data_IF_552714298796
#
_entry.id   IF_552714298796
#
_cell.length_a   1.000
_cell.length_b   1.000
_cell.length_c   1.000
_cell.angle_alpha   90.00
_cell.angle_beta   90.00
_cell.angle_gamma   90.00
#
_symmetry.space_group_name_H-M   'P 1'
#
loop_
_entity.id
_entity.type
_entity.pdbx_description
1 polymer ?
#
# COMPACT_ATOMS: atom_id res chain seq x y z
N UNK A 1 -33.81 24.97 80.51
CA UNK A 1 -35.11 25.77 79.65
C UNK A 1 -35.63 24.83 78.85
N UNK A 2 -36.81 25.16 79.04
CA UNK A 2 -38.21 24.30 78.53
C UNK A 2 -37.99 22.76 77.66
N UNK A 3 -38.07 21.76 78.32
CA UNK A 3 -39.44 20.84 77.37
C UNK A 3 -39.35 20.55 76.41
N UNK A 4 -39.41 19.20 75.37
CA UNK A 4 -40.54 18.21 75.53
C UNK A 4 -40.42 17.82 74.18
N UNK A 5 -40.73 16.51 74.06
CA UNK A 5 -41.64 15.90 74.98
C UNK A 5 -41.35 14.69 74.03
N UNK A 6 -41.70 13.18 75.38
CA UNK A 6 -41.48 12.13 75.30
C UNK A 6 -42.91 11.54 74.43
N UNK A 7 -43.22 10.72 73.40
CA UNK A 7 -44.91 10.23 73.25
C UNK A 7 -44.86 9.09 72.28
N UNK A 8 -44.87 7.81 73.59
CA UNK A 8 -45.19 6.83 73.01
C UNK A 8 -46.86 6.42 71.93
N UNK A 9 -46.63 5.27 71.23
CA UNK A 9 -47.53 4.33 71.45
C UNK A 9 -47.17 3.35 70.57
N UNK A 10 -47.99 1.90 70.73
CA UNK A 10 -47.91 0.37 70.69
C UNK A 10 -48.59 0.46 69.52
N UNK A 11 -48.17 -0.76 68.36
CA UNK A 11 -48.30 -2.10 68.79
C UNK A 11 -47.42 -3.65 68.63
N UNK A 12 -47.04 -4.90 68.82
CA UNK A 12 -46.61 -6.04 68.85
C UNK A 12 -47.91 -6.24 67.36
N UNK A 13 -46.48 -6.89 66.54
CA UNK A 13 -47.65 -8.05 65.85
C UNK A 13 -46.29 -9.24 65.40
N UNK A 14 -46.92 -10.26 65.42
CA UNK A 14 -46.25 -11.67 65.58
C UNK A 14 -45.42 -11.60 64.21
N UNK A 15 -44.55 -12.39 64.79
CA UNK A 15 -43.61 -13.78 63.51
C UNK A 15 -44.04 -14.16 62.86
N UNK A 16 -43.41 -14.67 61.82
CA UNK A 16 -42.75 -15.64 60.92
C UNK A 16 -41.81 -15.33 60.24
N UNK A 17 -40.80 -16.66 60.07
CA UNK A 17 -39.40 -16.43 59.74
C UNK A 17 -39.40 -17.46 58.36
N UNK A 18 -39.42 -16.68 57.37
CA UNK A 18 -39.36 -17.11 55.70
C UNK A 18 -37.97 -17.26 55.89
N UNK A 19 -37.73 -18.52 55.24
CA UNK A 19 -36.28 -19.27 54.57
C UNK A 19 -36.33 -18.56 53.44
N UNK A 20 -35.75 -17.72 52.70
CA UNK A 20 -35.21 -17.37 51.14
C UNK A 20 -34.01 -17.88 50.90
N UNK A 21 -34.25 -19.33 50.00
CA UNK A 21 -33.28 -19.95 49.47
C UNK A 21 -32.64 -18.93 48.19
N UNK A 22 -31.33 -18.46 48.42
CA UNK A 22 -30.80 -18.04 47.14
C UNK A 22 -30.31 -18.99 46.15
N UNK A 23 -31.20 -18.66 44.79
CA UNK A 23 -31.73 -18.99 43.83
C UNK A 23 -30.24 -18.37 42.55
N UNK A 24 -29.13 -19.10 43.12
CA UNK A 24 -28.04 -18.63 42.29
C UNK A 24 -28.79 -18.69 40.42
N UNK A 25 -28.57 -17.66 39.87
CA UNK A 25 -28.81 -17.38 38.53
C UNK A 25 -27.38 -17.38 37.76
N UNK A 26 -27.24 -18.82 37.17
CA UNK A 26 -26.42 -19.32 35.75
C UNK A 26 -25.93 -18.08 35.17
N UNK A 27 -25.84 -17.17 35.03
CA UNK A 27 -25.42 -16.60 33.30
C UNK A 27 -25.09 -16.58 32.27
N UNK A 28 -25.46 -17.36 31.37
CA UNK A 28 -24.88 -17.97 30.12
C UNK A 28 -24.16 -16.73 29.61
N UNK A 29 -22.57 -16.95 29.70
CA UNK A 29 -22.13 -15.81 29.06
C UNK A 29 -22.39 -16.17 27.06
N UNK A 30 -22.80 -15.22 26.68
CA UNK A 30 -22.83 -15.38 25.25
C UNK A 30 -21.72 -14.98 24.86
N UNK A 31 -20.63 -15.62 24.37
CA UNK A 31 -20.02 -14.87 23.46
C UNK A 31 -20.32 -14.45 22.39
N UNK A 32 -20.54 -12.91 22.24
CA UNK A 32 -20.56 -12.40 20.81
C UNK A 32 -18.99 -12.00 20.96
N UNK A 33 -19.07 -12.67 19.50
CA UNK A 33 -17.58 -12.96 18.69
C UNK A 33 -17.81 -11.44 17.63
N UNK A 34 -17.15 -10.42 18.62
CA UNK A 34 -17.33 -9.21 18.18
C UNK A 34 -16.65 -9.62 16.51
N UNK A 35 -17.44 -8.42 16.06
CA UNK A 35 -16.96 -8.53 14.28
C UNK A 35 -15.57 -8.61 14.15
N UNK A 36 -15.03 -9.77 13.09
CA UNK A 36 -13.67 -9.13 13.10
C UNK A 36 -13.33 -7.98 12.37
N UNK A 37 -12.55 -6.95 13.14
CA UNK A 37 -12.17 -6.01 12.36
C UNK A 37 -12.25 -6.00 10.61
N UNK A 38 -13.28 -5.32 10.11
CA UNK A 38 -12.86 -5.45 8.47
C UNK A 38 -11.82 -4.27 8.55
N UNK A 39 -11.27 -5.23 7.82
CA UNK A 39 -9.89 -4.55 6.79
C UNK A 39 -10.00 -3.23 6.29
N UNK A 40 -9.91 -2.33 7.90
CA UNK A 40 -10.27 -1.06 7.78
C UNK A 40 -10.00 0.06 7.85
N UNK A 41 -9.22 -0.16 5.81
CA UNK A 41 -9.07 1.28 5.94
C UNK A 41 -9.91 2.52 5.31
N UNK A 42 -9.12 3.82 4.65
CA UNK A 42 -10.35 4.59 4.41
C UNK A 42 -11.24 4.07 2.68
N UNK A 43 -12.22 4.42 2.84
CA UNK A 43 -13.14 4.09 1.68
C UNK A 43 -12.28 3.85 0.49
N UNK A 44 -12.08 2.59 -0.09
CA UNK A 44 -11.64 2.80 -1.35
C UNK A 44 -11.85 4.04 -2.59
N UNK A 45 -12.72 4.29 -2.90
CA UNK A 45 -13.04 6.00 -3.75
C UNK A 45 -11.81 6.75 -3.35
N UNK A 46 -11.71 6.95 -1.92
CA UNK A 46 -10.84 8.02 -1.38
C UNK A 46 -8.82 7.88 -1.27
N UNK A 47 -9.29 6.39 -1.58
CA UNK A 47 -7.66 5.71 -1.83
C UNK A 47 -7.42 5.90 -3.15
N UNK A 48 -8.05 6.06 -4.08
CA UNK A 48 -8.04 5.91 -5.76
C UNK A 48 -7.80 7.21 -5.87
N UNK A 49 -8.76 8.32 -4.90
CA UNK A 49 -8.75 9.34 -6.04
C UNK A 49 -7.57 10.26 -5.25
N UNK A 50 -6.80 9.84 -4.01
CA UNK A 50 -5.51 10.54 -3.54
C UNK A 50 -4.59 9.47 -4.63
N UNK A 51 -4.57 8.81 -4.64
CA UNK A 51 -3.36 8.31 -5.77
C UNK A 51 -3.66 9.11 -7.14
N UNK A 52 -4.30 8.96 -7.36
CA UNK A 52 -4.95 10.20 -8.72
C UNK A 52 -4.56 11.23 -8.58
N UNK A 53 -4.25 11.79 -7.10
CA UNK A 53 -3.86 12.82 -7.35
C UNK A 53 -2.34 13.23 -6.71
N UNK A 54 -1.81 12.55 -6.47
CA UNK A 54 -0.42 12.11 -5.86
C UNK A 54 0.53 12.74 -7.04
N UNK A 55 1.57 13.27 -6.38
CA UNK A 55 2.54 13.92 -7.86
C UNK A 55 3.75 12.49 -7.96
N UNK A 56 3.84 11.92 -7.16
CA UNK A 56 5.05 10.97 -6.91
C UNK A 56 4.12 9.44 -7.61
N UNK A 57 4.09 9.33 -8.79
CA UNK A 57 4.02 8.01 -9.67
C UNK A 57 4.05 6.48 -8.45
N UNK A 58 5.28 6.64 -8.24
CA UNK A 58 5.55 5.48 -7.36
C UNK A 58 4.69 5.16 -5.83
N UNK A 59 4.36 6.31 -4.88
CA UNK A 59 3.65 6.56 -3.75
C UNK A 59 2.31 5.77 -4.27
N UNK A 60 1.93 6.78 -5.11
CA UNK A 60 0.70 6.54 -6.30
C UNK A 60 0.23 4.64 -6.56
N UNK A 61 1.27 4.07 -6.80
CA UNK A 61 1.26 2.81 -6.86
C UNK A 61 1.43 1.71 -5.70
N UNK A 62 1.83 2.49 -4.70
CA UNK A 62 1.84 1.67 -3.75
C UNK A 62 0.48 1.87 -2.86
N UNK A 63 -0.14 3.23 -2.90
CA UNK A 63 -1.36 3.48 -2.27
C UNK A 63 -2.77 2.41 -2.95
N UNK A 64 -2.39 2.10 -4.31
CA UNK A 64 -3.24 1.29 -4.61
C UNK A 64 -2.95 -0.23 -4.22
N UNK A 65 -1.55 -0.56 -4.60
CA UNK A 65 -1.20 -1.72 -4.46
C UNK A 65 -2.02 -2.19 -2.79
N UNK A 66 -1.52 -1.71 -1.71
CA UNK A 66 -1.69 -1.34 -0.74
C UNK A 66 -3.44 -1.68 -0.51
N UNK A 67 -4.46 -0.98 -1.06
CA UNK A 67 -5.62 -0.91 -1.19
C UNK A 67 -5.82 -2.19 -2.49
N UNK A 68 -5.45 -2.99 -3.20
CA UNK A 68 -6.11 -4.11 -3.77
C UNK A 68 -5.46 -5.63 -3.06
N UNK A 69 -4.67 -5.28 -2.11
CA UNK A 69 -4.12 -6.16 -0.74
C UNK A 69 -5.31 -6.45 0.13
N UNK A 70 -6.33 -5.32 0.21
CA UNK A 70 -7.74 -5.79 0.96
C UNK A 70 -8.63 -6.95 0.88
N UNK A 71 -8.91 -7.85 1.34
CA UNK A 71 -9.91 -8.64 1.38
C UNK A 71 -11.24 -8.26 1.50
N UNK A 72 -11.54 -7.05 2.07
CA UNK A 72 -13.16 -6.12 2.02
C UNK A 72 -13.28 -5.54 0.76
N UNK A 73 -12.76 -5.78 -0.60
CA UNK A 73 -13.05 -5.09 -2.18
C UNK A 73 -14.01 -5.88 -2.43
N UNK A 74 -15.16 -5.02 -2.61
CA UNK A 74 -16.30 -5.87 -3.65
C UNK A 74 -15.60 -5.66 -5.40
N UNK A 75 -16.34 -6.62 -5.90
CA UNK A 75 -15.70 -6.94 -7.72
C UNK A 75 -15.20 -5.64 -8.38
N UNK A 76 -16.25 -4.62 -7.81
CA UNK A 76 -16.44 -3.44 -8.64
C UNK A 76 -15.03 -2.42 -8.16
N UNK A 77 -15.12 -2.54 -6.90
CA UNK A 77 -14.06 -1.72 -6.49
C UNK A 77 -12.52 -2.53 -6.73
N UNK A 78 -12.60 -3.49 -6.56
CA UNK A 78 -11.67 -4.54 -7.01
C UNK A 78 -11.18 -3.67 -8.44
N UNK A 79 -12.02 -4.01 -9.50
CA UNK A 79 -12.08 -3.42 -10.56
C UNK A 79 -11.50 -2.27 -10.85
N UNK A 80 -12.12 -1.14 -10.69
CA UNK A 80 -11.50 -0.30 -10.49
C UNK A 80 -10.26 0.51 -9.97
N UNK A 81 -9.64 0.20 -9.00
CA UNK A 81 -8.58 -0.11 -8.33
C UNK A 81 -7.45 -0.51 -9.14
N UNK A 82 -7.81 -1.63 -9.97
CA UNK A 82 -6.65 -2.79 -11.14
C UNK A 82 -6.40 -1.85 -12.19
N UNK A 83 -7.88 -0.84 -12.61
CA UNK A 83 -7.73 -0.35 -13.90
C UNK A 83 -6.82 1.27 -13.79
N UNK A 84 -7.24 1.53 -13.05
CA UNK A 84 -6.32 2.78 -11.95
C UNK A 84 -4.98 2.58 -12.10
N UNK A 85 -4.60 1.37 -11.45
CA UNK A 85 -3.26 1.07 -11.18
C UNK A 85 -2.49 0.53 -12.49
N UNK A 86 -3.17 -0.09 -13.13
CA UNK A 86 -2.21 -0.60 -14.58
C UNK A 86 -2.32 0.39 -15.61
N UNK A 87 -3.19 1.39 -15.24
CA UNK A 87 -2.96 2.81 -16.26
C UNK A 87 -1.80 3.41 -15.60
N UNK A 88 -1.48 3.46 -14.26
CA UNK A 88 -0.77 4.60 -13.57
C UNK A 88 0.93 3.44 -14.14
N UNK A 89 0.59 2.32 -13.58
CA UNK A 89 1.63 1.05 -14.07
C UNK A 89 2.09 1.76 -15.44
N UNK A 90 1.85 1.77 -16.12
CA UNK A 90 2.10 2.11 -17.83
C UNK A 90 2.99 3.30 -18.21
N UNK A 91 1.84 4.50 -17.41
CA UNK A 91 2.09 6.04 -18.08
C UNK A 91 3.17 6.20 -17.43
N UNK A 92 3.31 6.28 -15.72
CA UNK A 92 3.93 7.30 -14.97
C UNK A 92 4.91 6.28 -13.55
N UNK A 93 4.40 5.10 -13.61
CA UNK A 93 4.98 4.13 -12.77
C UNK A 93 6.11 3.45 -12.87
N UNK A 94 6.50 3.02 -14.17
CA UNK A 94 7.44 2.53 -14.67
C UNK A 94 7.37 1.20 -14.78
N UNK A 95 5.98 0.12 -14.81
CA UNK A 95 6.07 -1.03 -14.30
C UNK A 95 4.84 -1.63 -15.42
N UNK A 96 5.62 -1.70 -16.42
CA UNK A 96 4.73 -2.21 -17.92
C UNK A 96 4.46 -3.59 -17.40
N UNK A 97 5.23 -4.58 -17.06
CA UNK A 97 4.63 -5.62 -16.53
C UNK A 97 3.46 -5.75 -15.86
N UNK A 98 3.35 -4.84 -14.71
CA UNK A 98 2.91 -5.31 -13.89
C UNK A 98 1.38 -4.90 -13.66
N UNK A 99 1.56 -3.66 -15.38
CA UNK A 99 0.39 -3.44 -15.79
C UNK A 99 -0.32 -4.07 -16.54
N UNK A 100 -0.01 -4.99 -17.33
CA UNK A 100 -0.34 -5.87 -17.70
C UNK A 100 -1.14 -7.33 -16.81
N UNK A 101 -0.74 -7.40 -15.95
CA UNK A 101 -0.87 -8.16 -14.69
C UNK A 101 -2.46 -7.88 -14.39
N UNK A 102 -2.69 -6.10 -14.27
CA UNK A 102 -3.62 -5.44 -13.61
C UNK A 102 -5.02 -5.66 -14.30
N UNK A 103 -4.63 -5.56 -15.71
CA UNK A 103 -5.72 -5.34 -17.23
C UNK A 103 -5.83 -6.85 -16.87
N UNK A 104 -5.15 -7.68 -17.06
CA UNK A 104 -5.55 -9.43 -17.65
C UNK A 104 -6.41 -9.99 -16.33
N UNK A 105 -6.33 -9.22 -14.88
CA UNK A 105 -6.81 -9.54 -13.51
C UNK A 105 -8.29 -8.99 -13.76
N UNK A 106 -8.36 -7.44 -13.96
CA UNK A 106 -9.34 -6.61 -14.34
C UNK A 106 -10.80 -7.42 -15.33
N UNK A 107 -10.24 -7.85 -16.63
CA UNK A 107 -11.27 -8.73 -17.71
C UNK A 107 -11.34 -10.25 -17.05
N UNK A 108 -10.60 -11.01 -16.23
CA UNK A 108 -11.07 -12.07 -16.08
C UNK A 108 -12.05 -12.19 -14.72
N UNK A 109 -11.90 -11.02 -14.05
CA UNK A 109 -12.89 -10.86 -12.61
C UNK A 109 -14.29 -10.10 -13.34
N UNK A 110 -14.30 -8.99 -14.42
CA UNK A 110 -15.76 -8.74 -14.77
C UNK A 110 -15.37 -8.07 -16.36
N UNK A 111 -15.51 -9.23 -17.19
CA UNK A 111 -15.16 -8.78 -18.87
C UNK A 111 -15.63 -8.18 -19.41
N UNK A 112 -17.54 -7.85 -19.15
CA UNK A 112 -18.39 -6.98 -19.43
C UNK A 112 -18.16 -5.78 -18.82
N UNK A 113 -17.58 -4.95 -17.64
CA UNK A 113 -17.56 -3.86 -17.02
C UNK A 113 -17.46 -2.68 -17.68
N UNK A 114 -18.12 -2.01 -17.50
CA UNK A 114 -17.69 -0.47 -18.15
C UNK A 114 -16.34 0.08 -18.86
N UNK A 115 -15.43 -0.02 -17.97
CA UNK A 115 -13.71 -0.44 -18.11
C UNK A 115 -13.07 -1.30 -18.81
N UNK A 116 -14.49 -2.71 -19.07
CA UNK A 116 -13.18 -3.45 -20.07
C UNK A 116 -13.39 -3.82 -21.38
N UNK A 117 -13.60 -2.29 -21.99
CA UNK A 117 -12.93 -1.61 -23.53
C UNK A 117 -11.91 -1.04 -23.31
N UNK A 118 -11.71 -0.19 -22.59
CA UNK A 118 -10.68 0.49 -22.10
C UNK A 118 -9.50 0.18 -21.98
N UNK A 119 -9.72 -1.10 -20.48
CA UNK A 119 -8.71 -2.05 -20.50
C UNK A 119 -8.21 -3.12 -21.30
N UNK A 120 -8.39 -3.48 -22.48
CA UNK A 120 -8.21 -4.23 -23.62
C UNK A 120 -7.59 -3.10 -24.31
N UNK A 121 -8.01 -1.90 -24.71
CA UNK A 121 -7.25 -1.28 -25.30
C UNK A 121 -5.65 -0.69 -24.57
N UNK A 122 -5.86 0.00 -23.53
CA UNK A 122 -4.71 -0.35 -22.57
C UNK A 122 -3.95 -1.56 -22.22
N UNK A 123 -4.22 -2.49 -22.75
CA UNK A 123 -3.48 -3.86 -22.64
C UNK A 123 -2.88 -3.70 -23.32
N UNK A 124 -3.35 -3.54 -25.14
CA UNK A 124 -2.58 -4.21 -26.24
C UNK A 124 -1.85 -2.75 -26.26
N UNK A 125 -2.05 -1.68 -25.75
CA UNK A 125 -0.79 -0.41 -25.88
C UNK A 125 0.50 -1.12 -25.09
N UNK A 126 0.40 -1.80 -23.52
CA UNK A 126 1.05 -2.00 -22.88
C UNK A 126 2.37 -3.26 -23.47
N UNK A 127 1.68 -4.09 -24.36
CA UNK A 127 1.82 -5.28 -24.79
C UNK A 127 3.06 -5.10 -25.85
N UNK A 128 2.36 -3.94 -26.55
CA UNK A 128 3.42 -3.45 -27.57
C UNK A 128 4.07 -2.66 -27.40
N UNK A 129 4.32 -1.93 -26.02
CA UNK A 129 5.46 -1.16 -25.44
C UNK A 129 6.36 -2.07 -24.84
N UNK A 130 6.47 -2.90 -24.36
CA UNK A 130 6.99 -4.12 -23.83
C UNK A 130 7.74 -4.89 -24.95
N UNK A 131 7.29 -5.50 -25.83
CA UNK A 131 7.85 -6.10 -27.08
C UNK A 131 9.00 -5.16 -27.56
N UNK A 132 8.55 -4.02 -27.83
CA UNK A 132 9.56 -2.83 -28.20
C UNK A 132 10.45 -2.90 -27.39
N UNK A 133 10.27 -2.11 -26.05
CA UNK A 133 11.56 -2.44 -25.12
C UNK A 133 11.70 -3.43 -25.33
N UNK A 134 11.82 -5.08 -25.03
CA UNK A 134 12.50 -6.02 -25.19
C UNK A 134 13.41 -6.57 -25.98
N UNK A 135 12.55 -5.91 -27.33
CA UNK A 135 13.38 -5.89 -28.62
C UNK A 135 14.25 -4.99 -28.62
N UNK A 136 14.21 -3.99 -28.24
CA UNK A 136 15.41 -2.92 -28.39
C UNK A 136 16.77 -3.09 -27.26
N UNK A 137 16.16 -3.88 -25.88
CA UNK A 137 17.19 -4.51 -24.98
C UNK A 137 18.58 -4.81 -25.84
N UNK A 138 18.62 -5.75 -26.61
CA UNK A 138 19.64 -6.42 -27.55
C UNK A 138 20.88 -5.33 -27.71
N UNK A 139 20.36 -4.03 -28.00
CA UNK A 139 21.21 -2.90 -28.62
C UNK A 139 21.96 -2.48 -27.35
N UNK A 140 21.38 -2.20 -26.35
CA UNK A 140 21.46 -1.73 -24.87
C UNK A 140 23.56 -2.02 -24.65
N UNK A 141 24.40 -1.33 -24.32
CA UNK A 141 25.76 -1.12 -24.68
C UNK A 141 26.24 -0.74 -23.27
N UNK A 142 25.44 -0.41 -22.29
CA UNK A 142 26.23 0.49 -20.96
C UNK A 142 24.82 0.05 -19.77
N UNK A 143 25.39 0.18 -18.51
CA UNK A 143 24.78 -0.37 -17.37
C UNK A 143 23.26 0.83 -17.17
N UNK A 144 23.21 1.89 -17.34
CA UNK A 144 22.41 2.91 -17.75
C UNK A 144 21.62 2.64 -18.67
N UNK A 145 21.56 2.47 -19.85
CA UNK A 145 20.42 2.07 -21.22
C UNK A 145 19.95 0.73 -20.38
N UNK A 146 20.64 -0.66 -19.68
CA UNK A 146 19.86 -1.54 -19.33
C UNK A 146 19.05 -1.00 -18.01
N UNK A 147 19.66 -0.04 -17.18
CA UNK A 147 18.77 -0.01 -16.33
C UNK A 147 17.18 0.62 -16.69
N UNK A 148 17.11 1.76 -17.66
CA UNK A 148 15.91 2.50 -18.10
C UNK A 148 14.74 1.24 -18.65
N UNK A 149 15.52 0.58 -19.48
CA UNK A 149 14.26 -0.40 -20.05
C UNK A 149 14.22 -1.53 -18.80
N UNK A 150 15.05 -1.88 -18.37
CA UNK A 150 14.51 -2.84 -17.18
C UNK A 150 13.66 -2.51 -16.10
N UNK A 151 13.93 -1.25 -15.39
CA UNK A 151 13.33 -0.36 -14.84
C UNK A 151 11.45 -0.23 -15.19
N UNK A 152 11.67 0.83 -16.42
CA UNK A 152 10.48 0.57 -17.06
C UNK A 152 9.24 -0.66 -17.49
N UNK A 153 10.12 -1.46 -17.37
CA UNK A 153 9.32 -2.95 -17.28
C UNK A 153 9.22 -3.25 -15.82
N UNK A 154 9.27 -2.64 -15.21
CA UNK A 154 8.96 -2.94 -13.85
C UNK A 154 10.28 -3.64 -12.73
N UNK A 155 11.46 -3.80 -13.49
CA UNK A 155 12.28 -4.86 -13.07
C UNK A 155 13.04 -3.97 -12.02
N UNK A 156 12.60 -2.86 -10.78
CA UNK A 156 13.17 -1.93 -10.18
C UNK A 156 14.37 -2.16 -9.57
N UNK A 157 13.84 -3.54 -8.23
CA UNK A 157 14.75 -4.06 -7.81
C UNK A 157 15.70 -4.94 -8.12
N UNK A 158 15.69 -5.35 -9.37
CA UNK A 158 16.67 -5.99 -10.33
C UNK A 158 17.58 -4.85 -10.93
N UNK A 159 17.01 -3.49 -11.14
CA UNK A 159 18.01 -2.58 -11.48
C UNK A 159 18.68 -1.86 -10.70
N UNK A 160 18.15 -1.91 -9.23
CA UNK A 160 19.30 -1.15 -8.12
C UNK A 160 19.97 -2.50 -7.83
N UNK A 161 19.63 -3.56 -7.44
CA UNK A 161 20.63 -4.61 -6.98
C UNK A 161 21.89 -4.51 -8.31
N UNK A 162 21.55 -4.22 -9.85
CA UNK A 162 22.82 -4.61 -10.41
C UNK A 162 23.69 -3.37 -10.30
N UNK A 163 22.67 -1.78 -9.83
CA UNK A 163 23.55 -0.46 -9.63
C UNK A 163 24.61 -1.17 -8.42
N UNK A 164 24.12 -1.85 -7.15
CA UNK A 164 24.74 -1.67 -5.76
C UNK A 164 25.86 -2.53 -6.25
N UNK A 165 25.98 -3.27 -6.57
CA UNK A 165 26.70 -4.67 -6.89
C UNK A 165 27.92 -4.11 -7.97
N UNK A 166 27.52 -3.10 -9.06
CA UNK A 166 28.46 -2.89 -9.78
C UNK A 166 29.58 -1.77 -9.19
N UNK A 167 28.57 -0.75 -8.32
CA UNK A 167 29.99 0.47 -8.02
C UNK A 167 30.05 1.24 -8.80
N UNK A 168 29.02 1.48 -9.75
CA UNK A 168 28.96 2.54 -10.90
C UNK A 168 27.87 3.33 -10.22
N UNK A 169 28.04 4.56 -10.66
CA UNK A 169 26.57 6.20 -10.30
C UNK A 169 25.74 5.95 -11.24
N UNK A 170 24.63 5.91 -11.21
CA UNK A 170 23.57 5.86 -11.75
C UNK A 170 23.54 7.60 -12.69
N UNK A 171 23.34 7.57 -13.22
CA UNK A 171 22.97 8.96 -14.24
C UNK A 171 22.32 10.00 -13.01
N UNK A 172 22.38 11.51 -13.87
CA UNK A 172 21.46 12.27 -12.86
C UNK A 172 19.93 12.10 -12.53
N UNK A 173 19.81 11.84 -14.41
CA UNK A 173 18.12 11.42 -14.66
C UNK A 173 17.59 9.85 -13.47
N UNK A 174 18.60 9.27 -14.03
CA UNK A 174 18.10 7.82 -12.54
C UNK A 174 18.36 7.91 -11.48
N UNK A 175 19.19 9.31 -10.87
CA UNK A 175 18.83 9.39 -9.33
C UNK A 175 18.03 10.47 -9.19
N UNK A 176 17.41 11.38 -9.74
CA UNK A 176 15.99 11.29 -9.45
C UNK A 176 14.88 10.51 -9.70
N UNK A 177 14.78 9.92 -10.76
CA UNK A 177 13.66 8.48 -10.79
C UNK A 177 13.79 7.58 -9.08
N UNK A 178 15.49 7.56 -8.64
CA UNK A 178 15.97 6.52 -7.74
C UNK A 178 15.43 7.06 -6.41
N UNK A 179 15.33 8.51 -6.37
CA UNK A 179 14.85 8.87 -4.83
C UNK A 179 13.52 9.03 -4.81
N UNK A 180 13.10 9.34 -5.92
CA UNK A 180 11.68 9.60 -6.34
C UNK A 180 10.62 7.90 -5.85
N UNK A 181 11.91 6.87 -6.46
CA UNK A 181 11.21 5.61 -5.65
C UNK A 181 11.47 4.68 -4.28
N UNK A 182 12.15 5.98 -3.81
CA UNK A 182 12.34 5.59 -2.28
C UNK A 182 13.65 4.76 -2.11
N UNK A 183 14.82 4.70 -3.42
CA UNK A 183 16.00 3.48 -3.35
C UNK A 183 17.16 4.51 -2.84
N UNK A 184 17.01 6.10 -2.98
CA UNK A 184 18.35 6.80 -2.72
C UNK A 184 17.59 7.55 -1.58
N UNK A 185 18.30 7.83 -1.10
CA UNK A 185 17.96 8.72 0.37
C UNK A 185 19.10 9.73 0.80
N UNK A 186 18.38 10.41 1.44
CA UNK A 186 19.91 12.06 2.07
C UNK A 186 20.50 10.99 3.05
N UNK A 187 22.06 11.22 3.13
CA UNK A 187 22.64 11.04 3.92
C UNK A 187 22.66 11.62 5.50
N UNK A 188 22.83 10.83 6.61
CA UNK A 188 22.81 11.44 7.50
C UNK A 188 24.26 11.90 8.02
N UNK A 189 25.33 11.58 7.51
CA UNK A 189 26.71 11.73 7.36
C UNK A 189 27.17 12.12 5.73
N UNK A 190 28.19 13.58 5.75
CA UNK A 190 28.69 14.03 4.58
C UNK A 190 30.00 13.06 4.02
N UNK A 191 30.37 12.07 4.69
CA UNK A 191 31.16 11.02 3.60
C UNK A 191 30.62 10.03 2.83
N UNK A 192 29.56 9.49 3.50
CA UNK A 192 28.56 8.63 2.10
C UNK A 192 29.00 9.05 1.23
N UNK A 193 29.27 7.46 0.14
CA UNK A 193 29.05 7.66 -1.01
C UNK A 193 28.52 6.73 -1.81
N UNK A 194 27.75 6.64 -2.79
CA UNK A 194 26.79 6.01 -3.36
C UNK A 194 27.46 4.55 -4.69
N UNK A 195 28.80 5.24 -4.76
CA UNK A 195 29.41 4.53 -6.03
C UNK A 195 31.07 4.23 -5.22
N UNK A 196 31.53 3.20 -5.97
CA UNK A 196 33.20 3.09 -5.85
C UNK A 196 34.30 3.46 -6.95
N UNK A 197 33.12 3.21 -8.13
CA UNK A 197 33.91 3.54 -9.16
C UNK A 197 33.25 4.85 -9.90
N UNK A 198 34.19 5.30 -11.13
CA UNK A 198 33.67 6.73 -11.94
C UNK A 198 34.60 7.62 -10.90
N UNK A 199 33.45 9.63 -11.67
CA UNK A 199 33.65 10.58 -11.41
C UNK A 199 32.79 10.70 -10.36
N UNK A 200 33.55 11.53 -8.65
CA UNK A 200 32.72 12.33 -7.91
C UNK A 200 32.24 13.38 -8.25
N UNK A 201 30.71 13.16 -7.95
CA UNK A 201 29.73 14.27 -9.04
C UNK A 201 29.10 15.04 -7.74
N UNK A 202 28.73 16.20 -7.98
CA UNK A 202 28.09 17.04 -7.17
C UNK A 202 26.60 16.64 -6.90
N UNK A 203 25.64 16.13 -7.87
CA UNK A 203 24.68 15.61 -7.59
C UNK A 203 24.36 14.56 -6.55
N UNK A 204 25.61 13.46 -6.49
CA UNK A 204 25.47 12.27 -5.85
C UNK A 204 26.37 13.04 -4.12
N UNK A 205 26.59 14.19 -3.68
CA UNK A 205 27.13 14.68 -2.88
C UNK A 205 26.19 14.57 -1.59
N UNK A 206 26.20 13.69 -0.48
CA UNK A 206 25.41 13.58 1.23
C UNK A 206 23.84 12.54 0.07
N UNK A 207 24.03 11.67 -0.92
CA UNK A 207 23.11 11.01 -0.85
C UNK A 207 23.82 9.19 -0.45
N UNK A 208 22.91 8.63 -0.13
CA UNK A 208 23.34 7.27 0.02
C UNK A 208 21.82 6.57 -0.68
N UNK A 209 22.39 4.88 -0.92
CA UNK A 209 21.62 3.86 -1.10
C UNK A 209 20.48 3.95 0.45
N UNK A 210 18.99 3.71 -0.20
CA UNK A 210 18.32 3.54 1.28
C UNK A 210 18.59 2.21 2.00
N UNK A 211 18.72 2.07 3.66
CA UNK A 211 18.84 0.48 4.31
C UNK A 211 18.21 -0.50 3.87
N UNK A 212 16.88 0.12 3.38
CA UNK A 212 15.67 -1.43 3.64
C UNK A 212 15.20 -0.71 2.77
N UNK A 213 14.45 -1.26 1.64
CA UNK A 213 13.04 -1.23 0.42
C UNK A 213 12.43 -2.75 0.42
N UNK A 214 13.13 -4.03 1.83
CA UNK A 214 12.43 -5.13 1.98
C UNK A 214 11.11 -5.19 2.39
N UNK A 215 9.96 -4.86 2.08
CA UNK A 215 8.63 -5.14 2.26
C UNK A 215 8.41 -6.37 0.88
#
# INVERSE_FOLDING_TARGET
MRRTANRSYVPRMRRFPFYTSISAALLLAACATAPEAADSGPPPETVIAQALADSNPYDAEAMLSELLARNSLTAEQRVQALYHRGSLRRQAADNRLGAIEDFEALLEIAPDHALAANARTELDYVRTDVEQIKVSMNRFLTLAQWFDGTWTLGGHEEAVARYRSSGLPPTPEQVETLVAAGYICEAGESDVRLHEFGEDRDDLIGLEWCADLTS
#
